data_IF_025278273224
#
_entry.id   IF_025278273224
#
_cell.length_a   1.000
_cell.length_b   1.000
_cell.length_c   1.000
_cell.angle_alpha   90.00
_cell.angle_beta   90.00
_cell.angle_gamma   90.00
#
_symmetry.space_group_name_H-M   'P 1'
#
loop_
_entity.id
_entity.type
_entity.pdbx_description
1 polymer ?
#
# COMPACT_ATOMS: atom_id res chain seq x y z
N UNK A 1 44.22 -11.01 25.07
CA UNK A 1 43.55 -9.94 24.06
C UNK A 1 42.58 -10.43 23.16
N UNK A 2 43.28 -11.52 22.11
CA UNK A 2 42.53 -12.08 20.92
C UNK A 2 41.36 -12.56 21.13
N UNK A 3 41.22 -13.47 22.55
CA UNK A 3 39.93 -14.29 22.31
C UNK A 3 39.23 -13.21 22.92
N UNK A 4 39.02 -12.12 23.19
CA UNK A 4 38.19 -11.46 23.93
C UNK A 4 37.64 -10.84 22.56
N UNK A 5 38.20 -10.47 21.57
CA UNK A 5 37.64 -9.59 20.18
C UNK A 5 36.98 -10.51 19.59
N UNK A 6 37.49 -11.90 19.37
CA UNK A 6 36.84 -12.96 18.41
C UNK A 6 35.20 -13.28 19.03
N UNK A 7 35.40 -13.08 20.59
CA UNK A 7 33.89 -13.09 21.57
C UNK A 7 32.92 -12.46 21.31
N UNK A 8 33.35 -10.96 20.81
CA UNK A 8 32.73 -9.87 20.86
C UNK A 8 32.15 -9.97 19.21
N UNK A 9 33.39 -10.31 18.51
CA UNK A 9 32.75 -10.77 16.90
C UNK A 9 31.65 -11.69 17.05
N UNK A 10 31.59 -12.96 17.66
CA UNK A 10 30.59 -13.93 17.87
C UNK A 10 29.19 -13.15 18.28
N UNK A 11 29.49 -12.74 19.71
CA UNK A 11 28.40 -12.36 20.52
C UNK A 11 27.72 -10.96 19.34
N UNK A 12 28.38 -9.90 18.76
CA UNK A 12 27.76 -8.84 17.63
C UNK A 12 27.21 -10.11 16.41
N UNK A 13 27.87 -11.04 15.88
CA UNK A 13 26.80 -11.54 14.89
C UNK A 13 25.63 -12.50 15.53
N UNK A 14 25.98 -13.04 16.57
CA UNK A 14 24.35 -13.48 16.98
C UNK A 14 23.54 -12.58 17.48
N UNK A 15 23.73 -11.27 18.10
CA UNK A 15 22.81 -10.11 18.46
C UNK A 15 22.24 -9.83 16.91
N UNK A 16 23.12 -9.93 16.04
CA UNK A 16 22.76 -9.09 14.61
C UNK A 16 21.92 -9.63 13.62
N UNK A 17 21.46 -11.49 14.01
CA UNK A 17 20.85 -12.60 13.41
C UNK A 17 19.50 -11.73 14.39
N UNK A 18 19.47 -11.68 15.37
CA UNK A 18 18.12 -11.41 16.11
C UNK A 18 17.86 -9.95 16.03
N UNK A 19 18.65 -9.01 16.13
CA UNK A 19 17.92 -7.85 16.58
C UNK A 19 17.68 -6.75 15.04
N UNK A 20 18.50 -7.61 14.12
CA UNK A 20 18.87 -6.98 12.43
C UNK A 20 17.36 -7.21 12.09
N UNK A 21 16.02 -7.56 12.12
CA UNK A 21 14.63 -8.15 11.87
C UNK A 21 14.02 -6.74 12.12
N UNK A 22 14.21 -6.37 13.89
CA UNK A 22 13.61 -5.53 14.18
C UNK A 22 14.06 -4.45 13.95
N UNK A 23 15.62 -4.24 13.55
CA UNK A 23 16.24 -2.57 13.02
C UNK A 23 16.10 -2.75 11.54
N UNK A 24 15.69 -3.64 10.72
CA UNK A 24 16.20 -3.29 9.55
C UNK A 24 14.73 -2.04 8.69
N UNK A 25 14.01 -2.05 9.07
CA UNK A 25 12.77 -0.97 8.52
C UNK A 25 13.86 0.49 8.70
N UNK A 26 14.04 0.44 10.29
CA UNK A 26 14.94 1.90 10.45
C UNK A 26 16.24 2.25 9.77
N UNK A 27 17.00 1.27 10.07
CA UNK A 27 18.47 1.14 9.47
C UNK A 27 18.41 1.10 7.89
N UNK A 28 17.46 0.76 6.91
CA UNK A 28 17.07 0.64 5.49
C UNK A 28 16.74 2.22 5.21
N UNK A 29 15.80 2.85 6.36
CA UNK A 29 15.78 4.02 5.86
C UNK A 29 16.58 5.44 6.00
N UNK A 30 17.61 4.73 6.91
CA UNK A 30 18.74 5.79 6.83
C UNK A 30 19.73 5.42 5.82
N UNK A 31 19.73 4.32 5.84
CA UNK A 31 20.87 3.65 4.05
C UNK A 31 20.55 4.32 3.19
N UNK A 32 19.33 4.53 2.86
CA UNK A 32 18.58 5.37 1.76
C UNK A 32 18.35 6.71 1.87
N UNK A 33 18.77 7.32 3.09
CA UNK A 33 18.92 9.01 3.15
C UNK A 33 20.36 9.29 2.92
N UNK A 34 21.33 8.90 3.21
CA UNK A 34 22.63 8.49 2.86
C UNK A 34 22.52 8.41 1.42
N UNK A 35 21.90 7.65 0.59
CA UNK A 35 22.51 7.48 -0.31
C UNK A 35 21.82 8.77 -1.34
N UNK A 36 20.48 8.86 -0.94
CA UNK A 36 19.96 10.40 -1.60
C UNK A 36 21.28 11.48 -1.48
N UNK A 37 21.71 11.88 -0.30
CA UNK A 37 22.62 13.01 -0.16
C UNK A 37 23.93 12.58 -1.13
N UNK A 38 24.33 11.54 -1.23
CA UNK A 38 25.75 10.58 -2.20
C UNK A 38 25.17 10.89 -3.57
N UNK A 39 24.13 10.54 -4.13
CA UNK A 39 23.78 10.11 -5.35
C UNK A 39 22.67 10.99 -6.20
N UNK A 40 22.71 12.23 -5.02
CA UNK A 40 21.73 13.47 -5.18
C UNK A 40 20.41 12.79 -5.78
N UNK A 41 19.82 11.38 -6.02
CA UNK A 41 18.92 10.74 -6.45
C UNK A 41 18.13 9.91 -5.11
N UNK A 42 17.13 9.25 -5.44
CA UNK A 42 15.97 8.71 -5.31
C UNK A 42 16.87 6.90 -5.28
N UNK A 43 17.24 6.33 -4.27
CA UNK A 43 17.75 4.98 -4.21
C UNK A 43 16.38 4.37 -4.95
N UNK A 44 15.56 4.00 -4.10
CA UNK A 44 14.16 3.74 -4.58
C UNK A 44 12.56 4.01 -4.23
N UNK A 45 12.80 4.98 -3.41
CA UNK A 45 11.25 5.86 -2.91
C UNK A 45 11.32 6.82 -3.75
N UNK A 46 10.00 6.78 -3.67
CA UNK A 46 8.98 8.43 -3.65
C UNK A 46 9.30 9.04 -2.60
N UNK A 47 9.58 10.44 -2.25
CA UNK A 47 9.46 11.31 -0.92
C UNK A 47 7.75 11.65 -1.28
N UNK A 48 7.36 11.81 0.10
CA UNK A 48 5.81 12.28 0.20
C UNK A 48 6.72 12.98 0.89
N UNK A 49 5.99 14.27 0.51
CA UNK A 49 5.93 15.88 1.28
C UNK A 49 4.65 16.32 0.79
N UNK A 50 3.94 17.72 1.71
CA UNK A 50 2.79 18.21 1.26
C UNK A 50 2.74 19.45 0.89
N UNK A 51 2.39 20.31 -0.18
CA UNK A 51 2.11 21.47 0.05
C UNK A 51 1.82 22.61 1.21
N UNK A 52 1.90 23.65 0.53
CA UNK A 52 1.20 24.84 1.91
C UNK A 52 -0.53 24.31 2.36
N UNK A 53 -1.29 23.84 1.29
CA UNK A 53 -2.24 23.22 1.86
C UNK A 53 -2.74 22.04 2.74
N UNK A 54 -1.28 21.17 2.63
CA UNK A 54 -1.48 19.86 3.41
C UNK A 54 -1.68 18.79 2.34
N UNK A 55 -1.68 19.18 0.83
CA UNK A 55 -2.37 17.92 -0.38
C UNK A 55 -0.97 17.51 -0.39
N UNK A 56 -0.40 16.05 -0.44
CA UNK A 56 0.34 15.08 -0.61
C UNK A 56 0.72 15.40 -1.92
N UNK A 57 2.18 15.28 -2.30
CA UNK A 57 3.14 14.80 -3.59
C UNK A 57 3.68 14.00 -3.03
N UNK A 58 4.31 13.40 -4.11
CA UNK A 58 5.08 12.40 -4.51
C UNK A 58 6.70 13.09 -4.88
N UNK A 59 8.37 12.97 -4.96
CA UNK A 59 9.13 13.20 -5.54
C UNK A 59 9.50 11.77 -5.92
N UNK A 60 9.56 11.44 -7.34
CA UNK A 60 9.81 10.10 -7.53
C UNK A 60 10.82 10.66 -9.13
N UNK A 61 12.06 9.44 -8.79
CA UNK A 61 13.40 9.81 -9.46
C UNK A 61 12.83 9.59 -10.80
N UNK A 62 12.22 8.79 -11.48
CA UNK A 62 12.17 8.80 -12.89
C UNK A 62 10.78 9.67 -13.75
N UNK A 63 9.71 9.74 -12.67
CA UNK A 63 8.56 10.54 -13.18
C UNK A 63 8.96 11.95 -12.50
N UNK A 64 9.19 12.48 -11.96
CA UNK A 64 9.28 13.31 -11.01
C UNK A 64 8.24 13.92 -10.13
N UNK A 65 8.27 15.51 -9.73
CA UNK A 65 6.82 15.60 -8.59
C UNK A 65 5.49 15.16 -9.53
N UNK A 66 4.98 14.43 -8.76
CA UNK A 66 3.41 13.91 -9.31
C UNK A 66 2.89 13.86 -8.06
N UNK A 67 1.24 14.12 -8.28
CA UNK A 67 0.50 14.21 -7.11
C UNK A 67 0.11 12.74 -7.54
N UNK A 68 0.01 11.56 -6.71
CA UNK A 68 -0.85 10.50 -6.47
C UNK A 68 -1.88 9.93 -6.09
N UNK A 69 -3.15 9.99 -6.24
CA UNK A 69 -4.52 10.12 -6.03
C UNK A 69 -4.37 8.81 -4.84
N UNK A 70 -4.03 7.99 -4.49
CA UNK A 70 -4.04 6.99 -2.94
C UNK A 70 -3.26 7.65 -2.14
N UNK A 71 -2.50 8.58 -2.66
CA UNK A 71 -1.67 8.79 -1.49
C UNK A 71 -1.98 10.04 -0.84
N UNK A 72 -3.17 11.24 -1.74
CA UNK A 72 -3.69 12.15 -1.43
C UNK A 72 -5.02 11.25 -0.52
N UNK A 73 -5.75 10.31 -0.84
CA UNK A 73 -6.61 9.73 -0.34
C UNK A 73 -6.43 9.20 1.18
N UNK A 74 -4.95 8.72 1.07
CA UNK A 74 -4.52 7.70 2.64
C UNK A 74 -4.02 9.30 3.22
N UNK A 75 -3.64 10.17 2.75
CA UNK A 75 -3.38 10.92 4.31
C UNK A 75 -4.52 12.35 4.43
N UNK A 76 -5.37 12.32 3.44
CA UNK A 76 -6.66 12.87 4.06
C UNK A 76 -7.07 12.13 5.03
N UNK A 77 -7.25 10.76 5.02
CA UNK A 77 -8.26 9.83 6.04
C UNK A 77 -6.84 9.90 7.24
N UNK A 78 -5.83 9.89 7.20
CA UNK A 78 -4.68 9.92 8.12
C UNK A 78 -5.10 11.32 9.23
N UNK A 79 -5.19 12.73 8.51
CA UNK A 79 -5.39 14.03 8.65
C UNK A 79 -7.26 13.55 9.63
N UNK A 80 -8.25 13.15 9.01
CA UNK A 80 -9.67 12.42 9.43
C UNK A 80 -9.20 12.27 11.26
N UNK A 81 -8.36 11.33 10.92
CA UNK A 81 -8.39 10.11 11.90
C UNK A 81 -7.70 11.36 13.27
N UNK A 82 -6.75 11.91 12.84
CA UNK A 82 -6.24 12.96 13.86
C UNK A 82 -7.16 13.93 14.73
N UNK A 83 -8.55 14.51 13.39
CA UNK A 83 -8.97 15.61 13.51
C UNK A 83 -10.33 14.70 14.81
N UNK A 84 -10.40 13.48 14.67
CA UNK A 84 -11.69 12.53 15.21
C UNK A 84 -10.80 12.44 16.48
N UNK A 85 -9.32 12.09 16.95
CA UNK A 85 -8.77 12.27 17.50
C UNK A 85 -8.66 13.71 18.73
N UNK A 86 -8.94 14.81 18.45
CA UNK A 86 -9.08 15.88 18.69
C UNK A 86 -8.07 16.79 18.38
N UNK A 87 -7.26 16.59 17.05
CA UNK A 87 -7.03 17.48 16.52
C UNK A 87 -7.59 18.74 15.19
N UNK A 88 -7.92 19.49 16.03
CA UNK A 88 -9.07 20.25 15.22
C UNK A 88 -8.42 20.89 13.88
N UNK A 89 -7.10 20.83 13.94
CA UNK A 89 -6.47 21.76 12.98
C UNK A 89 -5.86 20.79 12.16
N UNK A 90 -6.43 19.66 11.90
CA UNK A 90 -6.51 18.63 11.05
C UNK A 90 -7.77 18.75 10.14
N UNK A 91 -8.79 19.27 10.36
CA UNK A 91 -9.85 19.37 10.21
C UNK A 91 -9.79 20.09 8.31
N UNK A 92 -9.26 21.35 8.26
CA UNK A 92 -8.62 22.19 7.13
C UNK A 92 -7.90 21.22 6.30
N UNK A 93 -7.03 20.62 6.55
CA UNK A 93 -6.05 19.53 5.63
C UNK A 93 -6.80 18.59 4.91
N UNK A 94 -7.57 17.81 5.95
CA UNK A 94 -8.32 16.89 5.27
C UNK A 94 -9.29 17.44 3.95
N UNK A 95 -10.47 18.31 4.15
CA UNK A 95 -10.89 18.93 3.37
C UNK A 95 -10.55 19.51 2.04
N UNK A 96 -9.12 20.14 2.56
CA UNK A 96 -7.97 20.56 1.34
C UNK A 96 -7.71 19.18 0.52
N UNK A 97 -7.67 18.05 0.96
CA UNK A 97 -7.32 16.60 -0.03
C UNK A 97 -8.70 16.40 -0.27
N UNK A 98 -9.86 16.07 0.13
CA UNK A 98 -11.03 16.37 -0.53
C UNK A 98 -11.60 16.76 -1.51
N UNK A 99 -11.16 18.28 -1.27
CA UNK A 99 -11.64 19.31 -2.04
C UNK A 99 -10.25 19.21 -3.43
N UNK A 100 -9.24 18.75 -3.05
CA UNK A 100 -8.09 18.24 -4.30
C UNK A 100 -8.53 17.41 -5.03
N UNK A 101 -9.21 16.49 -4.80
CA UNK A 101 -9.97 15.34 -5.42
C UNK A 101 -10.97 15.29 -6.06
N UNK A 102 -11.90 16.35 -5.31
CA UNK A 102 -13.10 16.65 -6.66
C UNK A 102 -12.40 17.16 -7.64
N UNK A 103 -11.56 18.58 -7.53
CA UNK A 103 -11.05 19.61 -8.62
C UNK A 103 -10.02 18.88 -9.55
N UNK A 104 -9.50 17.45 -9.12
CA UNK A 104 -8.52 16.97 -10.19
C UNK A 104 -8.93 15.48 -10.70
N UNK A 105 -10.83 15.44 -10.39
CA UNK A 105 -10.97 14.36 -11.27
C UNK A 105 -11.29 14.57 -12.75
N UNK A 106 -11.55 13.50 -13.16
CA UNK A 106 -11.53 13.59 -15.21
C UNK A 106 -13.52 12.96 -15.28
N UNK A 107 -14.35 13.73 -15.33
CA UNK A 107 -15.45 13.50 -15.52
C UNK A 107 -15.89 12.58 -16.76
N UNK A 108 -16.33 11.86 -17.19
CA UNK A 108 -16.78 11.34 -18.63
C UNK A 108 -18.25 10.56 -17.79
N UNK A 109 -18.83 11.65 -19.16
CA UNK A 109 -20.74 11.33 -18.89
C UNK A 109 -20.87 11.48 -17.74
N UNK A 110 -21.54 10.26 -17.00
CA UNK A 110 -21.88 9.83 -15.91
C UNK A 110 -20.65 9.26 -14.48
N UNK A 111 -19.72 9.09 -15.20
CA UNK A 111 -18.50 8.83 -13.77
C UNK A 111 -17.55 9.96 -13.67
N UNK A 112 -16.94 9.26 -13.14
CA UNK A 112 -15.54 10.43 -12.68
C UNK A 112 -14.51 9.49 -12.16
N UNK A 113 -13.11 9.55 -12.13
CA UNK A 113 -12.13 9.42 -12.31
C UNK A 113 -11.00 9.55 -11.93
N UNK A 114 -9.88 9.36 -11.24
CA UNK A 114 -9.24 10.00 -10.74
C UNK A 114 -8.14 9.57 -11.21
N UNK A 115 -7.32 10.27 -12.75
CA UNK A 115 -6.25 10.15 -13.24
C UNK A 115 -4.82 10.27 -12.81
N UNK A 116 -3.98 9.24 -12.76
CA UNK A 116 -2.81 9.67 -12.61
C UNK A 116 -1.83 9.57 -13.79
N UNK A 117 -1.59 11.30 -13.85
CA UNK A 117 -0.96 12.09 -14.91
C UNK A 117 0.73 12.09 -15.14
N UNK A 118 0.95 10.06 -15.07
CA UNK A 118 2.35 10.04 -15.42
C UNK A 118 2.60 8.46 -15.65
N UNK A 119 3.57 8.37 -16.45
CA UNK A 119 3.50 6.74 -16.70
C UNK A 119 3.82 6.04 -15.38
N UNK A 120 3.53 4.67 -15.36
CA UNK A 120 4.18 3.73 -14.64
C UNK A 120 4.32 2.28 -15.42
N UNK A 121 5.89 1.95 -15.52
CA UNK A 121 6.14 1.04 -16.52
C UNK A 121 6.31 -0.43 -16.23
N UNK A 122 5.91 -0.57 -14.49
CA UNK A 122 5.77 -1.73 -14.04
C UNK A 122 4.62 -2.59 -14.84
N UNK A 123 3.51 -2.03 -14.96
CA UNK A 123 2.41 -2.59 -16.20
C UNK A 123 2.12 -1.90 -17.17
N UNK A 124 3.16 -1.19 -17.76
CA UNK A 124 2.93 -0.60 -19.22
C UNK A 124 1.69 0.24 -19.39
N UNK A 125 1.73 1.31 -18.31
CA UNK A 125 1.13 2.41 -17.86
C UNK A 125 1.26 3.66 -18.55
N UNK A 126 0.82 3.68 -19.41
CA UNK A 126 1.21 5.26 -20.82
C UNK A 126 -0.02 6.45 -19.60
N UNK A 127 0.43 7.53 -19.81
CA UNK A 127 -0.16 8.96 -18.98
C UNK A 127 -1.22 9.47 -19.51
N UNK A 128 -2.47 9.93 -19.16
CA UNK A 128 -3.33 9.54 -17.88
C UNK A 128 -3.67 8.56 -17.87
N UNK A 129 -3.64 7.32 -16.56
CA UNK A 129 -3.85 5.82 -15.96
C UNK A 129 -4.80 6.30 -15.09
N UNK A 130 -6.01 5.19 -14.60
CA UNK A 130 -6.80 5.16 -13.36
C UNK A 130 -6.41 3.96 -12.89
N UNK A 131 -7.19 4.65 -11.20
CA UNK A 131 -7.24 3.41 -10.75
C UNK A 131 -8.30 3.22 -9.87
N UNK A 132 -8.76 1.56 -9.91
CA UNK A 132 -9.72 1.03 -8.81
C UNK A 132 -9.89 1.41 -7.23
N UNK A 133 -7.95 0.78 -7.20
CA UNK A 133 -8.25 1.14 -5.52
C UNK A 133 -7.79 2.92 -5.36
N UNK A 134 -7.56 3.79 -5.83
CA UNK A 134 -7.83 5.43 -5.94
C UNK A 134 -9.46 5.40 -5.88
N UNK A 135 -9.88 5.16 -6.73
CA UNK A 135 -11.40 5.36 -7.11
C UNK A 135 -12.38 5.06 -5.47
N UNK A 136 -11.67 3.65 -5.05
CA UNK A 136 -12.50 2.88 -3.53
C UNK A 136 -12.19 3.93 -2.59
N UNK A 137 -10.32 3.92 -2.54
CA UNK A 137 -10.15 4.65 -0.98
C UNK A 137 -10.54 5.97 -1.00
N UNK A 138 -11.28 6.95 -2.63
CA UNK A 138 -11.63 7.83 -2.04
C UNK A 138 -13.10 8.05 -1.77
N UNK A 139 -13.68 6.79 -2.17
CA UNK A 139 -15.33 7.13 -1.81
C UNK A 139 -15.04 6.74 -0.04
N UNK A 140 -14.45 6.58 0.63
CA UNK A 140 -13.88 6.65 1.99
C UNK A 140 -14.01 8.06 2.53
N UNK A 141 -13.29 8.92 1.73
CA UNK A 141 -13.02 10.07 1.88
C UNK A 141 -13.89 11.00 1.54
N UNK A 142 -14.72 11.09 0.45
CA UNK A 142 -15.83 11.65 0.33
C UNK A 142 -17.19 11.71 1.64
N UNK A 143 -17.04 10.46 1.76
CA UNK A 143 -18.53 10.04 2.35
C UNK A 143 -18.04 10.57 4.44
N UNK A 144 -16.62 10.90 4.79
CA UNK A 144 -16.42 11.61 5.37
C UNK A 144 -16.23 12.68 5.65
N UNK A 145 -16.00 13.54 4.32
CA UNK A 145 -15.94 14.42 4.04
C UNK A 145 -17.11 15.42 3.98
N UNK A 146 -18.29 14.56 3.56
CA UNK A 146 -19.85 14.99 3.71
C UNK A 146 -20.32 14.63 4.80
N UNK A 147 -19.77 13.93 5.89
CA UNK A 147 -20.62 13.50 7.15
C UNK A 147 -20.25 14.80 8.25
N UNK A 148 -19.04 15.08 8.13
CA UNK A 148 -18.40 16.59 8.51
C UNK A 148 -19.31 17.80 8.11
N UNK A 149 -19.05 18.24 6.65
CA UNK A 149 -19.70 19.39 6.22
C UNK A 149 -20.82 19.67 6.40
N UNK A 150 -21.73 18.30 5.48
CA UNK A 150 -23.25 18.18 5.02
C UNK A 150 -23.01 18.89 3.63
N UNK A 151 -21.90 18.94 3.17
CA UNK A 151 -21.94 19.51 1.46
C UNK A 151 -22.28 18.53 0.93
N UNK A 152 -22.91 18.47 -0.03
CA UNK A 152 -23.93 17.59 -1.00
C UNK A 152 -22.12 17.54 -2.39
N UNK A 153 -21.56 18.57 -2.48
CA UNK A 153 -20.44 18.29 -3.56
C UNK A 153 -19.82 17.24 -3.53
N UNK A 154 -19.37 16.35 -2.13
CA UNK A 154 -18.55 15.31 -2.06
C UNK A 154 -19.29 14.04 -2.03
N UNK A 155 -20.67 13.95 -1.55
CA UNK A 155 -21.76 12.78 -2.05
C UNK A 155 -22.07 12.43 -3.24
N UNK A 156 -22.28 14.16 -3.94
CA UNK A 156 -22.20 13.91 -5.58
C UNK A 156 -21.21 13.02 -6.55
N UNK A 157 -19.79 13.93 -5.56
CA UNK A 157 -18.70 13.34 -6.21
C UNK A 157 -18.46 12.01 -5.84
N UNK A 158 -18.84 11.78 -4.91
CA UNK A 158 -18.55 9.77 -4.71
C UNK A 158 -19.39 9.09 -5.32
N UNK A 159 -21.04 9.82 -5.83
CA UNK A 159 -21.65 8.84 -6.78
C UNK A 159 -20.98 8.81 -8.00
N UNK A 160 -20.84 9.51 -8.74
CA UNK A 160 -19.91 9.80 -9.82
C UNK A 160 -18.57 8.98 -9.61
N UNK A 161 -17.76 8.53 -8.74
CA UNK A 161 -16.95 7.55 -8.68
C UNK A 161 -17.56 6.58 -8.40
N UNK A 162 -18.33 6.25 -8.02
CA UNK A 162 -19.19 4.86 -7.53
C UNK A 162 -19.22 4.38 -9.20
N UNK A 163 -20.18 5.37 -9.96
CA UNK A 163 -20.77 4.92 -11.29
C UNK A 163 -19.34 4.49 -12.35
N UNK A 164 -17.84 4.79 -11.58
CA UNK A 164 -16.55 4.67 -12.52
C UNK A 164 -16.24 2.94 -12.76
N UNK A 165 -17.19 2.61 -11.46
CA UNK A 165 -17.03 0.50 -11.64
C UNK A 165 -17.87 -0.14 -12.31
N UNK A 166 -19.06 0.53 -13.13
CA UNK A 166 -20.13 0.03 -13.96
C UNK A 166 -19.24 0.82 -15.42
N UNK A 167 -18.10 1.05 -15.47
CA UNK A 167 -17.63 1.25 -16.81
C UNK A 167 -16.51 0.23 -17.27
N UNK A 168 -15.99 -0.08 -18.02
CA UNK A 168 -14.99 -1.26 -18.79
C UNK A 168 -14.00 -0.36 -18.70
N UNK A 169 -12.49 -0.76 -18.50
CA UNK A 169 -11.38 -0.10 -18.72
C UNK A 169 -11.15 -0.31 -20.14
N UNK A 170 -11.69 -0.03 -21.09
CA UNK A 170 -12.26 0.41 -22.50
C UNK A 170 -13.01 1.49 -22.81
N UNK A 171 -13.52 1.87 -21.79
CA UNK A 171 -14.61 2.85 -21.76
C UNK A 171 -14.09 4.41 -21.18
N UNK A 172 -12.68 3.72 -20.67
CA UNK A 172 -12.26 5.12 -19.72
C UNK A 172 -12.48 4.92 -18.11
N UNK A 173 -13.46 3.61 -18.38
CA UNK A 173 -13.28 3.11 -16.64
C UNK A 173 -12.08 2.42 -16.08
N UNK A 174 -12.43 1.94 -14.63
CA UNK A 174 -11.90 0.74 -13.97
C UNK A 174 -11.89 -0.21 -13.45
N UNK A 175 -13.51 -1.15 -14.89
CA UNK A 175 -13.62 -2.96 -14.48
C UNK A 175 -13.20 -3.47 -15.69
N UNK A 176 -13.15 -4.87 -15.40
CA UNK A 176 -13.31 -5.77 -16.37
C UNK A 176 -14.37 -6.40 -16.14
N UNK A 177 -15.61 -6.63 -16.71
CA UNK A 177 -16.65 -7.41 -16.91
C UNK A 177 -16.51 -8.67 -17.16
N UNK A 178 -16.17 -9.81 -16.03
CA UNK A 178 -15.59 -11.44 -16.68
C UNK A 178 -16.84 -12.29 -16.41
N UNK A 179 -17.47 -12.69 -17.22
CA UNK A 179 -18.45 -13.44 -17.88
C UNK A 179 -18.52 -14.24 -16.56
N UNK A 180 -19.73 -14.66 -15.93
CA UNK A 180 -20.23 -15.42 -15.17
C UNK A 180 -19.15 -15.77 -13.83
N UNK A 181 -18.19 -14.75 -13.85
CA UNK A 181 -16.81 -14.91 -12.59
C UNK A 181 -17.55 -13.28 -11.99
N UNK A 182 -18.46 -12.62 -12.27
CA UNK A 182 -18.32 -10.68 -11.45
C UNK A 182 -17.18 -10.04 -12.17
N UNK A 183 -17.10 -8.83 -11.36
CA UNK A 183 -16.48 -7.59 -11.90
C UNK A 183 -15.31 -7.26 -11.47
N UNK A 184 -14.08 -7.52 -12.35
CA UNK A 184 -12.81 -7.06 -11.57
C UNK A 184 -12.67 -5.68 -11.51
N UNK A 185 -12.00 -4.92 -10.59
CA UNK A 185 -11.90 -3.42 -10.00
C UNK A 185 -10.04 -3.23 -10.63
N UNK A 186 -9.70 -3.03 -11.68
CA UNK A 186 -8.22 -2.91 -11.78
C UNK A 186 -7.60 -1.94 -11.16
N UNK A 187 -6.53 -2.02 -10.55
CA UNK A 187 -5.94 -1.07 -9.70
C UNK A 187 -4.80 -0.11 -10.48
N UNK A 188 -4.39 -0.89 -11.81
CA UNK A 188 -3.75 -0.29 -12.87
C UNK A 188 -4.63 -0.61 -14.02
N UNK A 189 -5.60 0.84 -14.33
CA UNK A 189 -6.51 0.62 -15.42
C UNK A 189 -5.85 1.66 -16.49
N UNK A 190 -5.77 0.66 -17.75
CA UNK A 190 -5.40 1.36 -18.77
C UNK A 190 -5.65 0.19 -20.09
N UNK A 191 -6.23 0.96 -21.14
CA UNK A 191 -7.06 0.02 -22.07
C UNK A 191 -5.59 -0.61 -23.11
N UNK A 192 -4.76 0.04 -23.16
CA UNK A 192 -3.15 -0.49 -23.56
C UNK A 192 -2.47 -1.36 -22.79
N UNK A 193 -2.33 -1.03 -21.64
CA UNK A 193 -1.93 -1.84 -20.70
C UNK A 193 -2.07 -3.21 -20.43
N UNK A 194 -1.26 -3.51 -19.57
CA UNK A 194 -1.14 -5.08 -18.88
C UNK A 194 -2.58 -5.00 -17.47
N UNK A 195 -3.57 -6.66 -18.51
CA UNK A 195 -4.16 -6.80 -17.21
C UNK A 195 -3.59 -7.66 -16.04
N UNK A 196 -2.96 -6.45 -14.63
CA UNK A 196 -2.58 -6.72 -13.90
C UNK A 196 -3.55 -7.76 -12.65
N UNK A 197 -4.58 -7.43 -12.53
CA UNK A 197 -5.52 -8.17 -11.60
C UNK A 197 -4.92 -7.81 -10.34
N UNK A 198 -4.90 -6.49 -10.17
CA UNK A 198 -3.56 -7.01 -8.29
C UNK A 198 -4.76 -6.87 -7.20
N UNK A 199 -4.12 -8.11 -6.34
CA UNK A 199 -5.69 -8.32 -5.08
C UNK A 199 -5.73 -7.34 -4.43
N UNK A 200 -4.90 -6.66 -3.67
CA UNK A 200 -5.35 -5.61 -2.41
C UNK A 200 -5.97 -4.33 -3.20
N UNK A 201 -6.11 -3.95 -4.26
CA UNK A 201 -6.35 -3.31 -5.34
C UNK A 201 -7.98 -3.14 -5.84
N UNK A 202 -8.44 -4.50 -5.93
CA UNK A 202 -9.34 -5.09 -5.91
C UNK A 202 -10.45 -4.92 -4.72
N UNK A 203 -9.65 -6.07 -3.31
CA UNK A 203 -9.97 -5.93 -2.23
C UNK A 203 -10.59 -4.30 -1.45
N UNK A 204 -9.27 -3.46 -1.42
CA UNK A 204 -9.59 -1.92 -1.22
C UNK A 204 -10.75 -1.39 -2.01
N UNK A 205 -11.23 -1.76 -2.82
CA UNK A 205 -12.06 -1.06 -4.15
C UNK A 205 -13.72 -1.75 -3.16
N UNK A 206 -13.81 -2.88 -2.97
CA UNK A 206 -14.85 -3.59 -2.24
C UNK A 206 -15.14 -2.97 -1.42
N UNK A 207 -14.01 -2.45 -0.17
CA UNK A 207 -14.47 -1.91 1.04
C UNK A 207 -14.65 -0.79 0.81
N UNK A 208 -14.34 0.21 -0.01
CA UNK A 208 -14.51 1.49 -0.27
C UNK A 208 -15.96 1.27 -0.82
N UNK A 209 -16.47 0.63 -1.79
CA UNK A 209 -17.87 0.16 -1.84
C UNK A 209 -19.14 0.22 -0.83
N UNK A 210 -18.48 -0.79 0.40
CA UNK A 210 -19.36 -1.21 0.85
C UNK A 210 -19.21 -0.13 2.08
N UNK A 211 -18.45 0.86 2.35
CA UNK A 211 -18.80 1.73 3.23
C UNK A 211 -19.35 2.88 2.87
N UNK A 212 -19.55 3.17 1.59
CA UNK A 212 -20.40 4.08 0.38
C UNK A 212 -21.52 3.04 0.67
N UNK A 213 -21.87 2.55 0.46
CA UNK A 213 -23.24 1.88 0.40
C UNK A 213 -23.99 1.85 2.08
N UNK A 214 -23.31 1.48 3.21
CA UNK A 214 -23.43 1.71 4.01
C UNK A 214 -23.97 3.51 4.67
N UNK A 215 -23.02 4.05 4.09
CA UNK A 215 -23.38 5.56 4.29
C UNK A 215 -24.49 5.66 3.27
N UNK A 216 -24.75 5.86 2.21
CA UNK A 216 -25.47 6.31 1.32
C UNK A 216 -27.11 5.68 1.11
N UNK A 217 -26.77 4.33 1.41
CA UNK A 217 -27.68 3.06 1.09
C UNK A 217 -28.27 3.10 -0.18
N UNK A 218 -27.11 3.56 -1.23
CA UNK A 218 -27.34 3.29 -2.32
C UNK A 218 -27.19 2.00 -3.40
N UNK A 219 -28.64 1.65 -3.98
CA UNK A 219 -28.12 -0.07 -4.23
C UNK A 219 -27.39 -0.23 -5.26
N UNK A 220 -26.86 0.87 -6.37
CA UNK A 220 -25.87 0.17 -6.96
C UNK A 220 -24.70 -0.19 -6.67
N UNK A 221 -24.47 0.81 -5.64
CA UNK A 221 -22.98 0.21 -4.60
C UNK A 221 -22.90 -1.16 -4.06
N UNK A 222 -24.25 -1.59 -3.46
CA UNK A 222 -24.57 -3.18 -3.19
C UNK A 222 -24.42 -3.80 -4.39
N UNK A 223 -25.04 -3.50 -5.85
CA UNK A 223 -24.73 -4.27 -6.77
C UNK A 223 -23.11 -4.48 -7.19
N UNK A 224 -22.31 -3.30 -7.11
CA UNK A 224 -21.43 -3.17 -7.35
C UNK A 224 -20.43 -3.89 -6.50
N UNK A 225 -20.64 -4.25 -5.20
CA UNK A 225 -20.07 -5.23 -4.42
C UNK A 225 -20.08 -6.31 -4.32
N UNK A 226 -21.10 -7.15 -4.91
CA UNK A 226 -21.84 -8.36 -5.42
C UNK A 226 -21.10 -8.67 -6.49
N UNK A 227 -20.99 -8.18 -7.58
CA UNK A 227 -20.15 -8.44 -8.07
C UNK A 227 -18.60 -8.52 -8.26
N UNK A 228 -18.24 -7.24 -7.18
CA UNK A 228 -16.65 -7.77 -7.30
C UNK A 228 -16.49 -9.03 -6.14
N UNK A 229 -17.37 -9.16 -5.23
CA UNK A 229 -17.29 -10.21 -4.27
C UNK A 229 -17.07 -11.26 -5.04
N UNK A 230 -18.05 -11.25 -6.06
CA UNK A 230 -18.08 -12.51 -7.11
C UNK A 230 -16.86 -12.69 -7.61
N UNK A 231 -16.28 -11.74 -8.51
CA UNK A 231 -15.20 -12.17 -9.21
C UNK A 231 -13.76 -12.36 -7.71
N UNK A 232 -13.84 -12.05 -6.33
CA UNK A 232 -12.90 -11.98 -5.88
C UNK A 232 -12.94 -13.77 -5.06
N UNK A 233 -13.96 -14.20 -5.19
CA UNK A 233 -14.58 -15.60 -4.66
C UNK A 233 -14.07 -16.41 -5.54
N UNK A 234 -14.28 -16.34 -7.08
CA UNK A 234 -13.47 -16.72 -8.12
C UNK A 234 -12.24 -17.39 -8.36
N UNK A 235 -11.69 -16.15 -8.27
CA UNK A 235 -9.90 -15.70 -8.52
C UNK A 235 -9.14 -15.86 -7.37
N UNK A 236 -9.00 -15.96 -6.64
CA UNK A 236 -8.94 -15.79 -4.89
C UNK A 236 -7.63 -17.13 -4.89
N UNK A 237 -8.08 -18.26 -5.28
CA UNK A 237 -7.18 -19.47 -5.54
C UNK A 237 -5.96 -19.66 -6.62
N UNK A 238 -6.01 -18.50 -7.23
CA UNK A 238 -4.85 -17.98 -8.12
C UNK A 238 -3.73 -16.86 -7.51
N UNK A 239 -4.36 -16.75 -6.22
CA UNK A 239 -2.99 -16.15 -5.53
C UNK A 239 -2.43 -16.56 -4.05
N UNK A 240 -2.98 -17.63 -4.54
CA UNK A 240 -2.42 -18.52 -3.27
C UNK A 240 -0.86 -19.30 -3.64
N UNK A 241 0.37 -19.15 -3.74
CA UNK A 241 1.49 -19.55 -3.87
C UNK A 241 1.61 -21.02 -3.46
N UNK A 242 1.01 -21.47 -2.50
CA UNK A 242 1.29 -23.14 -1.44
C UNK A 242 2.01 -22.91 -0.50
N UNK A 243 3.31 -22.48 -1.16
CA UNK A 243 4.38 -22.64 -0.19
C UNK A 243 5.26 -21.64 0.66
N UNK A 244 4.86 -20.37 -0.41
CA UNK A 244 5.19 -18.75 -0.07
C UNK A 244 4.17 -18.16 0.56
N UNK A 245 4.42 -16.52 0.68
CA UNK A 245 3.84 -15.31 0.69
C UNK A 245 2.77 -15.47 -0.49
N UNK A 246 1.19 -14.87 -0.46
CA UNK A 246 0.24 -14.62 -1.78
C UNK A 246 1.07 -14.48 -2.24
N UNK A 247 0.63 -14.43 -3.70
CA UNK A 247 1.00 -13.25 -4.88
C UNK A 247 0.24 -11.83 -5.16
N UNK A 248 0.54 -11.21 -5.52
CA UNK A 248 0.32 -9.44 -5.04
C UNK A 248 -0.73 -9.09 -6.90
N UNK A 249 -0.11 -9.85 -8.02
CA UNK A 249 -1.23 -10.49 -9.02
C UNK A 249 -0.87 -11.25 -9.60
N UNK A 250 -2.16 -11.44 -10.94
CA UNK A 250 -1.89 -13.03 -11.31
C UNK A 250 -0.90 -13.05 -12.35
N UNK A 251 0.13 -12.28 -12.38
CA UNK A 251 1.95 -12.40 -12.95
C UNK A 251 2.74 -13.89 -12.22
N UNK A 252 1.69 -14.04 -10.99
CA UNK A 252 2.42 -14.79 -10.22
C UNK A 252 3.54 -13.98 -9.14
N UNK A 253 3.52 -12.45 -8.82
CA UNK A 253 4.71 -12.27 -8.19
C UNK A 253 4.74 -12.21 -6.77
N UNK A 254 5.46 -12.46 -5.96
CA UNK A 254 5.20 -12.80 -4.34
C UNK A 254 4.88 -11.48 -4.02
N UNK A 255 3.99 -11.51 -2.69
CA UNK A 255 4.39 -10.04 -2.10
C UNK A 255 4.81 -9.91 -0.99
N UNK A 256 6.03 -8.90 -0.80
CA UNK A 256 6.65 -8.56 0.70
C UNK A 256 5.78 -9.07 1.96
N UNK A 257 6.43 -8.28 2.94
CA UNK A 257 6.42 -8.58 4.46
C UNK A 257 4.87 -7.91 4.55
N UNK A 258 4.78 -6.41 4.24
CA UNK A 258 4.03 -5.70 3.86
C UNK A 258 2.71 -6.18 2.97
N UNK A 259 3.08 -6.41 2.18
CA UNK A 259 1.62 -6.75 1.31
C UNK A 259 1.02 -7.91 1.48
N UNK A 260 2.25 -8.90 1.73
CA UNK A 260 1.37 -10.16 2.76
C UNK A 260 0.63 -9.84 3.49
N UNK A 261 1.11 -9.06 4.85
CA UNK A 261 -0.02 -8.51 5.94
C UNK A 261 -1.17 -7.96 5.28
N UNK A 262 -0.96 -7.18 4.67
CA UNK A 262 -2.40 -6.35 3.78
C UNK A 262 -3.42 -7.40 3.36
N UNK A 263 -2.65 -8.58 2.69
CA UNK A 263 -3.61 -9.25 1.97
C UNK A 263 -4.62 -9.71 3.30
N UNK A 264 -3.99 -10.95 4.19
CA UNK A 264 -4.53 -11.22 5.64
C UNK A 264 -5.49 -10.27 6.37
N UNK A 265 -5.10 -8.70 6.01
CA UNK A 265 -6.04 -8.01 7.11
C UNK A 265 -7.71 -8.20 6.24
N UNK A 266 -7.44 -7.32 4.80
CA UNK A 266 -8.48 -7.24 4.04
C UNK A 266 -9.14 -8.32 3.88
N UNK A 267 -8.91 -9.62 3.64
CA UNK A 267 -9.60 -10.99 3.82
C UNK A 267 -10.08 -11.32 5.04
N UNK A 268 -9.65 -11.00 6.34
CA UNK A 268 -10.49 -10.67 7.43
C UNK A 268 -11.69 -10.06 7.59
N UNK A 269 -11.24 -8.49 7.10
CA UNK A 269 -12.47 -7.81 6.82
C UNK A 269 -13.39 -7.71 6.20
N UNK A 270 -13.05 -8.34 5.07
CA UNK A 270 -14.13 -9.32 4.23
C UNK A 270 -15.17 -10.18 4.41
N UNK A 271 -14.15 -10.86 5.55
CA UNK A 271 -14.80 -11.90 6.27
C UNK A 271 -15.99 -11.72 7.03
N UNK A 272 -15.42 -10.82 7.57
CA UNK A 272 -16.51 -10.09 9.21
C UNK A 272 -17.48 -9.61 7.82
N UNK A 273 -17.55 -8.87 7.36
CA UNK A 273 -18.82 -7.76 6.10
C UNK A 273 -19.72 -9.06 5.86
N UNK A 274 -19.21 -10.00 5.04
CA UNK A 274 -19.57 -11.11 3.88
C UNK A 274 -20.11 -12.44 4.32
N UNK A 275 -19.38 -12.92 5.61
CA UNK A 275 -19.54 -14.37 6.71
C UNK A 275 -19.32 -15.45 5.31
N UNK A 276 -18.32 -14.85 4.06
CA UNK A 276 -18.15 -15.86 3.48
C UNK A 276 -16.54 -17.22 3.85
N UNK A 277 -16.83 -18.15 3.95
CA UNK A 277 -15.90 -18.94 4.89
C UNK A 277 -14.04 -19.31 3.66
N UNK A 278 -14.70 -19.19 2.28
CA UNK A 278 -13.25 -18.97 1.71
C UNK A 278 -12.35 -17.91 2.08
N UNK A 279 -12.47 -16.60 2.25
CA UNK A 279 -11.63 -15.48 3.15
C UNK A 279 -11.36 -15.70 4.03
N UNK A 280 -12.12 -16.74 5.60
CA UNK A 280 -11.23 -17.25 6.29
C UNK A 280 -10.34 -17.78 5.98
N UNK A 281 -10.81 -18.97 5.44
CA UNK A 281 -9.63 -20.21 5.00
C UNK A 281 -8.53 -19.36 4.79
N UNK A 282 -8.78 -18.54 3.65
CA UNK A 282 -6.83 -17.96 3.25
C UNK A 282 -6.58 -17.08 3.89
N UNK A 283 -6.98 -16.03 4.77
CA UNK A 283 -6.78 -15.34 5.33
C UNK A 283 -5.73 -16.37 6.86
N UNK A 284 -6.24 -17.43 7.30
CA UNK A 284 -5.98 -18.25 8.18
C UNK A 284 -4.63 -19.04 7.49
N UNK A 285 -4.83 -19.86 6.58
CA UNK A 285 -3.77 -20.66 5.47
C UNK A 285 -2.73 -19.23 5.65
N UNK A 286 -3.04 -18.10 4.65
CA UNK A 286 -1.09 -17.36 4.37
C UNK A 286 -1.13 -16.64 5.89
N UNK A 287 -1.87 -16.50 7.03
CA UNK A 287 -1.34 -15.68 8.45
C UNK A 287 -0.02 -17.09 8.79
N UNK A 288 -0.07 -18.33 8.90
CA UNK A 288 0.78 -19.07 8.85
C UNK A 288 2.21 -18.90 8.13
N UNK A 289 2.17 -18.55 7.25
CA UNK A 289 3.52 -18.34 6.63
C UNK A 289 4.48 -17.28 7.42
N UNK A 290 5.66 -17.38 7.36
CA UNK A 290 6.27 -16.61 7.81
C UNK A 290 7.38 -16.22 7.42
N UNK A 291 7.70 -14.69 6.85
CA UNK A 291 8.88 -14.44 6.02
C UNK A 291 9.96 -15.01 6.56
N UNK A 292 11.50 -14.74 5.80
CA UNK A 292 12.20 -15.68 5.65
C UNK A 292 12.90 -13.98 6.92
N UNK A 293 13.78 -13.98 7.76
CA UNK A 293 14.20 -13.40 8.99
C UNK A 293 15.64 -12.52 7.64
N UNK A 294 16.22 -11.14 8.56
CA UNK A 294 17.16 -10.46 6.92
C UNK A 294 18.84 -11.48 7.27
N UNK A 295 19.35 -12.30 8.15
CA UNK A 295 20.09 -12.90 8.09
C UNK A 295 19.80 -14.04 7.32
N UNK A 296 18.46 -14.80 7.39
CA UNK A 296 17.84 -16.09 6.87
C UNK A 296 18.06 -15.57 4.63
N UNK A 297 17.89 -14.49 4.62
CA UNK A 297 17.61 -14.20 3.30
C UNK A 297 19.05 -13.55 2.61
N UNK A 298 20.04 -14.01 3.53
CA UNK A 298 21.68 -13.34 3.02
C UNK A 298 22.24 -14.84 2.60
N UNK A 299 21.09 -16.13 2.67
CA UNK A 299 21.76 -17.39 2.90
C UNK A 299 20.95 -18.07 1.69
N UNK A 300 19.85 -17.30 0.91
CA UNK A 300 18.83 -17.84 -0.10
C UNK A 300 19.33 -17.08 -1.29
N UNK A 301 18.84 -17.75 -2.51
CA UNK A 301 19.69 -17.31 -3.76
C UNK A 301 18.18 -16.62 -4.48
N UNK A 302 18.40 -15.33 -5.19
CA UNK A 302 19.47 -14.47 -5.14
C UNK A 302 19.20 -13.69 -4.05
N UNK A 303 20.47 -13.70 -3.49
CA UNK A 303 20.57 -11.83 -2.26
C UNK A 303 20.65 -11.21 -2.98
N UNK A 304 19.93 -9.89 -2.01
CA UNK A 304 20.10 -8.13 -2.53
C UNK A 304 21.22 -7.74 -2.02
N UNK A 305 21.31 -7.07 -2.54
CA UNK A 305 22.44 -6.04 -2.29
C UNK A 305 22.15 -5.53 -0.97
N UNK A 306 21.14 -4.60 -1.05
CA UNK A 306 20.40 -4.04 -0.01
C UNK A 306 20.53 -4.78 1.10
N UNK A 307 19.99 -6.22 1.37
CA UNK A 307 20.12 -6.80 2.82
C UNK A 307 21.42 -7.04 2.70
N UNK A 308 22.40 -6.82 2.21
CA UNK A 308 23.88 -7.53 2.94
C UNK A 308 23.70 -5.97 3.55
N UNK A 309 23.58 -4.72 2.59
CA UNK A 309 24.51 -3.58 3.36
C UNK A 309 23.17 -3.02 4.51
N UNK A 310 22.59 -3.66 4.72
CA UNK A 310 21.82 -3.67 6.11
C UNK A 310 21.84 -4.47 7.37
N UNK A 311 22.18 -5.94 6.70
CA UNK A 311 23.24 -6.45 7.56
C UNK A 311 24.35 -6.20 8.27
N UNK A 312 25.05 -5.67 7.03
CA UNK A 312 26.44 -4.90 7.76
C UNK A 312 26.40 -3.75 8.88
N UNK A 313 25.45 -2.72 8.37
CA UNK A 313 25.12 -1.51 8.84
C UNK A 313 24.79 -2.05 10.62
N UNK A 314 23.95 -3.01 11.06
CA UNK A 314 23.37 -3.71 12.18
C UNK A 314 24.84 -4.24 12.53
N UNK A 315 25.15 -5.18 12.21
CA UNK A 315 26.35 -5.96 12.62
C UNK A 315 27.93 -4.86 13.07
N UNK A 316 28.15 -3.60 12.33
CA UNK A 316 28.58 -2.49 12.53
C UNK A 316 28.23 -1.66 14.07
N UNK A 317 27.46 -1.41 13.93
CA UNK A 317 26.26 -0.61 15.56
C UNK A 317 26.41 -1.87 16.37
N UNK A 318 25.93 -3.04 16.51
CA UNK A 318 26.01 -4.21 17.68
C UNK A 318 27.46 -4.22 17.61
N UNK A 319 28.74 -4.24 16.74
CA UNK A 319 30.20 -4.09 17.06
C UNK A 319 30.91 -3.31 17.70
N UNK A 320 30.47 -1.97 17.58
CA UNK A 320 30.70 -0.99 17.85
C UNK A 320 29.88 -0.90 19.84
N UNK A 321 29.20 -1.48 19.96
CA UNK A 321 28.36 -1.12 21.45
C UNK A 321 28.81 -2.57 22.21
N UNK A 322 28.98 -2.94 21.97
CA UNK A 322 30.19 -4.64 22.55
C UNK A 322 31.67 -3.98 23.24
N UNK A 323 32.10 -3.50 21.98
CA UNK A 323 33.17 -2.75 22.25
C UNK A 323 33.45 -1.70 23.05
N UNK A 324 32.64 -0.81 23.00
CA UNK A 324 32.89 0.77 24.18
C UNK A 324 31.94 -0.05 25.34
N UNK A 325 30.91 -1.06 25.16
CA UNK A 325 30.84 -1.91 27.03
C UNK A 325 32.34 -2.44 27.66
N UNK A 326 32.73 -3.28 26.46
CA UNK A 326 33.73 -3.80 27.25
C UNK A 326 35.29 -2.78 27.88
N UNK A 327 35.31 -1.51 27.00
CA UNK A 327 36.46 -0.69 27.40
C UNK A 327 36.10 0.05 28.63
N UNK A 328 34.61 0.26 28.33
CA UNK A 328 33.97 1.19 29.70
C UNK A 328 34.02 0.95 31.27
N UNK A 329 33.50 -1.19 30.70
CA UNK A 329 33.49 -1.90 31.69
C UNK A 329 34.12 -2.56 32.82
N UNK A 330 34.85 -3.64 31.40
CA UNK A 330 35.92 -4.69 31.74
C UNK A 330 37.24 -4.12 31.58
N UNK A 331 37.60 -3.43 30.88
CA UNK A 331 39.17 -3.35 30.72
C UNK A 331 39.46 -2.44 31.82
N UNK A 332 38.87 -1.08 32.28
CA UNK A 332 39.45 -0.55 33.27
C UNK A 332 38.93 -1.59 34.89
N UNK A 333 38.92 -2.26 35.38
CA UNK A 333 38.96 -3.28 35.83
C UNK A 333 40.29 -4.01 35.39
#
# INVERSE_FOLDING_TARGET
>A
MKNVYIRIILLSFLSTCVIGNFTERKVRTGVEAVYQVVMRKPMVYSISQSDEKGVPYLIDGKVGKQRNPVIVCNKALSYYASFMEGDSSKRILFLNCADWLTENSTSVRIFSVLPYNYPWSIYNMGSPWRSGLANGVSLHVFIKAHSITKDEKYLAMAKRILNSFYAEVSDGGVTYKLKDRGWWFEEFALETGYVSRVLNGHMFALLGIQDYFEYSHDPDAKYLFEQGNLALKNYLAFYDSNVGPSYYDLRARPTDRKYHAVHIDLLTKLFEITHEPLYKFYADKWSTYKHPSLTSRLVTWPIKRIDVVIWLVNFSIVSITFLSLYYLFIQKK
#
